data_IF_250907776073
#
_entry.id   IF_250907776073
#
_cell.length_a   1.000
_cell.length_b   1.000
_cell.length_c   1.000
_cell.angle_alpha   90.00
_cell.angle_beta   90.00
_cell.angle_gamma   90.00
#
_symmetry.space_group_name_H-M   'P 1'
#
loop_
_entity.id
_entity.type
_entity.pdbx_description
1 polymer ?
#
# COMPACT_ATOMS: atom_id res chain seq x y z
N UNK A 1 -0.06 -9.86 -1.81
CA UNK A 1 -0.19 -8.13 -1.80
C UNK A 1 -1.10 -7.70 -2.87
N UNK A 2 -2.51 -6.80 -2.59
CA UNK A 2 -3.04 -6.35 -4.13
C UNK A 2 -2.95 -5.12 -4.02
N UNK A 3 -3.54 -4.36 -5.17
CA UNK A 3 -2.88 -2.88 -5.66
C UNK A 3 -3.45 -1.87 -4.49
N UNK A 4 -4.67 -2.19 -3.87
CA UNK A 4 -5.38 -1.61 -2.89
C UNK A 4 -4.61 -1.23 -1.72
N UNK A 5 -4.04 -2.33 -1.26
CA UNK A 5 -3.03 -2.19 -0.17
C UNK A 5 -1.74 -1.37 -0.13
N UNK A 6 -1.30 -1.17 -1.69
CA UNK A 6 -0.37 -0.36 -2.05
C UNK A 6 -0.45 1.20 -2.31
N UNK A 7 -1.80 1.37 -2.78
CA UNK A 7 -2.11 2.44 -2.10
C UNK A 7 -2.71 3.07 -1.46
N UNK A 8 -3.39 2.27 -0.52
CA UNK A 8 -3.54 2.82 1.03
C UNK A 8 -1.90 2.71 1.86
N UNK A 9 -0.93 2.03 1.12
CA UNK A 9 0.60 2.22 2.06
C UNK A 9 1.11 3.90 1.22
N UNK A 10 1.24 3.90 -0.01
CA UNK A 10 1.82 4.79 -0.34
C UNK A 10 0.74 6.36 0.14
N UNK A 11 -0.31 6.36 0.35
CA UNK A 11 -1.35 8.01 1.30
C UNK A 11 -0.73 7.61 2.01
N UNK A 12 -0.67 6.78 3.09
CA UNK A 12 -0.58 7.06 4.48
C UNK A 12 1.01 7.63 4.44
N UNK A 13 1.75 6.78 3.74
CA UNK A 13 3.59 7.72 3.67
C UNK A 13 3.34 8.95 3.37
N UNK A 14 2.20 9.36 1.97
CA UNK A 14 1.96 10.94 1.67
C UNK A 14 1.68 11.52 2.80
N UNK A 15 1.07 11.43 4.26
CA UNK A 15 0.34 11.69 4.94
C UNK A 15 -1.58 12.39 4.46
N UNK A 16 -1.71 11.62 3.71
CA UNK A 16 -2.97 12.34 2.65
C UNK A 16 -4.04 11.59 3.41
N UNK A 17 -5.01 12.55 3.50
CA UNK A 17 -6.70 12.00 4.04
C UNK A 17 -7.44 11.29 2.53
N UNK A 18 -8.20 10.43 3.18
CA UNK A 18 -9.02 10.31 2.09
C UNK A 18 -9.26 11.18 0.98
N UNK A 19 -9.90 12.03 1.77
CA UNK A 19 -10.36 13.19 0.83
C UNK A 19 -9.50 13.84 -0.06
N UNK A 20 -8.18 14.34 1.11
CA UNK A 20 -7.39 15.08 0.37
C UNK A 20 -6.83 14.80 -1.33
N UNK A 21 -6.64 13.01 -0.43
CA UNK A 21 -5.76 12.73 -2.05
C UNK A 21 -7.67 12.75 -3.50
N UNK A 22 -8.78 12.33 -3.00
CA UNK A 22 -9.55 12.42 -4.01
C UNK A 22 -10.16 13.86 -4.45
N UNK A 23 -9.85 14.92 -4.03
CA UNK A 23 -9.56 16.27 -4.24
C UNK A 23 -8.26 16.62 -5.23
N UNK A 24 -7.37 15.69 -4.75
CA UNK A 24 -6.28 16.09 -5.77
C UNK A 24 -6.21 15.22 -7.25
N UNK A 25 -7.10 14.22 -6.66
CA UNK A 25 -7.23 13.40 -8.15
C UNK A 25 -8.39 13.45 -9.03
N UNK A 26 -9.07 14.22 -8.35
CA UNK A 26 -10.55 14.89 -9.04
C UNK A 26 -11.56 13.62 -8.95
N UNK A 27 -11.28 12.50 -7.99
CA UNK A 27 -12.24 11.34 -7.50
C UNK A 27 -13.19 11.64 -6.41
N UNK A 28 -14.05 10.60 -6.12
CA UNK A 28 -14.47 11.11 -4.86
C UNK A 28 -13.91 10.35 -3.92
N UNK A 29 -14.15 10.53 -2.54
CA UNK A 29 -13.29 10.11 -1.27
C UNK A 29 -14.30 8.41 -1.48
N UNK A 30 -15.09 8.09 -1.83
CA UNK A 30 -15.85 6.53 -1.87
C UNK A 30 -15.02 5.70 -2.63
N UNK A 31 -14.65 6.33 -3.85
CA UNK A 31 -13.79 5.17 -4.93
C UNK A 31 -12.72 5.35 -4.48
N UNK A 32 -11.77 6.08 -3.91
CA UNK A 32 -10.60 6.01 -3.15
C UNK A 32 -10.69 4.42 -1.97
N UNK A 33 -11.75 4.83 -1.95
CA UNK A 33 -12.59 4.06 -0.12
C UNK A 33 -12.63 2.52 -0.72
N UNK A 34 -12.98 2.47 -1.92
CA UNK A 34 -13.41 1.22 -2.86
C UNK A 34 -11.91 0.92 -3.14
N UNK A 35 -10.95 1.20 -3.98
CA UNK A 35 -9.75 0.86 -4.57
C UNK A 35 -9.04 0.58 -3.17
N UNK A 36 -8.67 1.37 -1.91
CA UNK A 36 -7.81 0.63 -0.89
C UNK A 36 -8.59 -0.48 -0.17
N UNK A 37 -9.51 -1.31 -0.48
CA UNK A 37 -10.55 -2.38 -0.10
C UNK A 37 -10.35 -3.44 -1.75
N UNK A 38 -9.85 -3.23 -2.38
CA UNK A 38 -9.55 -4.05 -3.66
C UNK A 38 -11.36 -4.10 -3.85
N UNK A 39 -12.72 -3.04 -3.82
CA UNK A 39 -13.84 -3.68 -4.28
C UNK A 39 -13.35 -2.92 -5.84
N UNK A 40 -12.69 -1.99 -6.18
CA UNK A 40 -13.23 -1.45 -7.49
C UNK A 40 -11.45 -1.39 -7.88
N UNK A 41 -11.49 -1.17 -9.14
CA UNK A 41 -10.03 -1.07 -9.80
C UNK A 41 -10.02 0.49 -10.68
N UNK A 42 -8.94 0.99 -9.81
CA UNK A 42 -8.62 1.93 -10.51
C UNK A 42 -8.07 1.92 -12.24
N UNK A 43 -9.13 3.06 -13.22
CA UNK A 43 -8.52 2.55 -14.90
C UNK A 43 -7.29 3.29 -14.58
N UNK A 44 -6.45 3.29 -15.98
CA UNK A 44 -5.34 3.71 -16.38
C UNK A 44 -4.98 5.32 -15.75
N UNK A 45 -6.34 6.04 -16.44
CA UNK A 45 -5.94 7.47 -15.67
C UNK A 45 -6.26 8.06 -14.75
N UNK A 46 -6.65 7.44 -13.46
CA UNK A 46 -6.86 7.58 -12.23
C UNK A 46 -5.39 6.88 -11.55
N UNK A 47 -4.53 5.61 -11.89
CA UNK A 47 -3.18 5.21 -12.05
C UNK A 47 -2.38 6.30 -12.35
N UNK A 48 -2.37 6.81 -13.21
CA UNK A 48 -1.73 8.20 -13.58
C UNK A 48 -1.37 8.82 -12.19
N UNK A 49 -3.04 9.67 -12.04
CA UNK A 49 -3.28 10.58 -11.21
C UNK A 49 -2.62 10.13 -10.04
N UNK A 50 -3.21 8.88 -9.39
CA UNK A 50 -2.41 8.44 -8.37
C UNK A 50 -1.14 8.46 -7.97
N UNK A 51 -0.34 8.13 -9.34
CA UNK A 51 0.92 8.19 -9.02
C UNK A 51 1.82 9.67 -9.01
N UNK A 52 1.28 10.56 -9.84
CA UNK A 52 1.32 12.05 -9.32
C UNK A 52 1.31 13.02 -8.09
N UNK A 53 0.22 12.27 -7.37
CA UNK A 53 0.04 13.05 -6.14
C UNK A 53 0.40 12.18 -5.24
N UNK A 54 0.72 10.54 -5.12
CA UNK A 54 1.37 10.39 -4.28
C UNK A 54 2.93 10.53 -4.54
N UNK A 55 3.56 11.17 -5.49
CA UNK A 55 5.37 10.89 -5.54
C UNK A 55 5.71 9.64 -6.34
N UNK A 56 5.13 8.50 -6.62
CA UNK A 56 5.69 7.02 -6.61
C UNK A 56 5.33 6.97 -8.20
N UNK A 57 6.07 5.84 -8.53
CA UNK A 57 5.80 5.39 -9.93
C UNK A 57 4.87 4.53 -10.36
N UNK A 58 3.91 4.71 -11.32
CA UNK A 58 2.97 3.67 -11.76
C UNK A 58 3.56 1.95 -11.21
N UNK A 59 4.68 2.07 -11.69
CA UNK A 59 5.38 0.62 -11.39
C UNK A 59 4.85 0.09 -10.13
N UNK A 60 5.51 1.29 -9.23
CA UNK A 60 4.81 0.61 -7.47
C UNK A 60 3.73 -0.26 -7.19
N UNK A 61 2.63 0.60 -7.68
CA UNK A 61 1.35 -0.07 -7.59
C UNK A 61 1.42 -1.92 -8.04
N UNK A 62 2.05 -2.20 -8.85
CA UNK A 62 1.78 -3.55 -9.26
C UNK A 62 3.49 -4.60 -9.19
N UNK A 63 4.51 -3.91 -8.55
CA UNK A 63 5.52 -4.60 -8.04
C UNK A 63 5.09 -5.89 -6.99
N UNK A 64 5.93 -7.24 -7.08
CA UNK A 64 5.31 -8.02 -6.02
C UNK A 64 6.19 -7.72 -4.70
N UNK A 65 5.42 -8.47 -3.94
CA UNK A 65 6.39 -8.18 -2.81
C UNK A 65 7.04 -8.91 -2.21
N UNK A 66 8.01 -9.21 -2.24
CA UNK A 66 9.29 -10.54 -1.85
C UNK A 66 9.58 -9.93 -0.49
N UNK A 67 8.58 -10.71 0.81
CA UNK A 67 9.26 -10.38 1.81
C UNK A 67 10.11 -11.89 1.90
N UNK A 68 11.27 -11.38 2.23
CA UNK A 68 12.43 -13.25 2.81
C UNK A 68 12.39 -12.59 4.24
N UNK A 69 11.66 -13.96 4.50
CA UNK A 69 11.85 -13.84 6.16
C UNK A 69 12.97 -14.50 6.35
N UNK A 70 13.66 -14.14 7.22
CA UNK A 70 14.91 -14.75 7.87
C UNK A 70 14.69 -15.33 9.12
N UNK A 71 14.50 -16.36 8.58
CA UNK A 71 14.56 -17.28 10.08
C UNK A 71 15.84 -17.51 11.35
N UNK A 72 15.52 -16.10 12.02
CA UNK A 72 15.89 -16.28 13.05
C UNK A 72 15.88 -17.01 14.56
N UNK A 73 16.54 -18.20 13.90
CA UNK A 73 16.35 -19.19 15.25
C UNK A 73 16.70 -18.99 16.67
N UNK A 74 15.60 -18.66 17.28
CA UNK A 74 16.06 -18.47 18.92
C UNK A 74 16.36 -19.91 19.86
N UNK A 75 17.76 -20.24 19.75
CA UNK A 75 18.39 -20.67 20.52
C UNK A 75 18.32 -20.31 21.85
N UNK A 76 16.93 -20.85 23.05
CA UNK A 76 17.03 -20.78 24.31
C UNK A 76 18.05 -21.98 24.74
N UNK A 77 19.04 -21.74 25.47
CA UNK A 77 19.48 -22.43 26.37
C UNK A 77 19.01 -22.88 27.64
N UNK A 78 18.37 -24.17 27.09
CA UNK A 78 17.66 -24.06 28.31
C UNK A 78 18.85 -25.03 29.62
N UNK A 79 19.15 -24.54 30.57
CA UNK A 79 20.10 -25.62 30.94
C UNK A 79 19.08 -26.40 31.86
N UNK A 80 19.11 -27.44 31.74
CA UNK A 80 18.39 -28.55 32.92
C UNK A 80 19.13 -28.21 33.85
N UNK A 81 18.64 -28.25 35.53
CA UNK A 81 19.15 -27.74 36.45
C UNK A 81 20.27 -29.02 36.90
N UNK A 82 21.14 -28.62 37.23
CA UNK A 82 21.78 -29.25 38.52
C UNK A 82 22.05 -28.45 39.37
#
# INVERSE_FOLDING_TARGET
>A
MTIGWRIKQARKASNLSLRKLADEIGVSAMAISKYERDQDVPSSGVLLRLSQALKVKVDFFFRPSTVSVQLQAYRKHAVLGV
#
